data_IF_064644687097
#
_entry.id   IF_064644687097
#
_cell.length_a   1.000
_cell.length_b   1.000
_cell.length_c   1.000
_cell.angle_alpha   90.00
_cell.angle_beta   90.00
_cell.angle_gamma   90.00
#
_symmetry.space_group_name_H-M   'P 1'
#
loop_
_entity.id
_entity.type
_entity.pdbx_description
1 polymer ?
#
# COMPACT_ATOMS: atom_id res chain seq x y z
N UNK A 1 -6.64 -12.77 36.23
CA UNK A 1 -7.38 -13.95 35.78
C UNK A 1 -9.38 -13.56 35.39
N UNK A 2 -9.54 -12.30 34.83
CA UNK A 2 -10.42 -11.60 34.73
C UNK A 2 -10.74 -11.64 33.34
N UNK A 3 -9.52 -11.44 32.19
CA UNK A 3 -9.61 -11.00 30.64
C UNK A 3 -10.25 -12.61 30.41
N UNK A 4 -10.22 -13.98 31.02
CA UNK A 4 -10.60 -15.10 30.21
C UNK A 4 -11.95 -14.98 30.13
N UNK A 5 -13.37 -13.92 30.88
CA UNK A 5 -14.42 -13.56 30.62
C UNK A 5 -14.45 -13.06 29.72
N UNK A 6 -14.01 -11.97 29.00
CA UNK A 6 -14.11 -10.94 28.57
C UNK A 6 -13.95 -11.55 26.80
N UNK A 7 -15.63 -11.03 26.31
CA UNK A 7 -16.18 -11.08 25.31
C UNK A 7 -15.26 -10.99 23.89
N UNK A 8 -14.64 -9.95 24.19
CA UNK A 8 -13.48 -9.56 22.83
C UNK A 8 -12.15 -9.22 23.19
N UNK A 9 -11.56 -10.21 23.12
CA UNK A 9 -10.51 -10.00 23.77
C UNK A 9 -8.71 -9.79 22.95
N UNK A 10 -8.97 -10.39 21.62
CA UNK A 10 -8.44 -9.89 20.51
C UNK A 10 -8.67 -8.72 20.25
N UNK A 11 -9.92 -7.99 19.59
CA UNK A 11 -10.48 -6.96 19.57
C UNK A 11 -10.02 -5.60 20.40
N UNK A 12 -9.68 -5.88 21.73
CA UNK A 12 -9.96 -5.27 22.67
C UNK A 12 -7.96 -4.88 22.33
N UNK A 13 -7.65 -5.82 22.24
CA UNK A 13 -5.63 -5.62 22.20
C UNK A 13 -6.00 -5.03 21.25
N UNK A 14 -6.32 -5.42 19.74
CA UNK A 14 -6.23 -4.43 18.53
C UNK A 14 -6.58 -3.45 18.86
N UNK A 15 -7.40 -2.87 19.49
CA UNK A 15 -8.06 -1.41 19.24
C UNK A 15 -7.26 -0.52 20.46
N UNK A 16 -6.91 -1.12 21.86
CA UNK A 16 -5.63 -0.62 22.30
C UNK A 16 -4.43 0.09 21.90
N UNK A 17 -3.47 -1.38 21.01
CA UNK A 17 -2.38 -0.99 20.81
C UNK A 17 -2.67 -0.14 19.54
N UNK A 18 -4.08 -0.12 18.39
CA UNK A 18 -3.91 0.36 17.75
C UNK A 18 -3.77 2.25 17.85
N UNK A 19 -5.18 2.30 18.68
CA UNK A 19 -5.52 3.52 19.12
C UNK A 19 -4.18 4.60 20.34
N UNK A 20 -3.58 3.62 21.27
CA UNK A 20 -2.27 3.94 21.50
C UNK A 20 -1.26 3.78 21.07
N UNK A 21 -0.99 3.52 20.42
CA UNK A 21 0.43 3.58 18.58
C UNK A 21 1.29 4.61 19.64
N UNK A 22 1.32 5.94 19.34
CA UNK A 22 2.21 6.76 20.10
C UNK A 22 2.93 6.92 21.44
N UNK A 23 1.39 5.71 22.32
CA UNK A 23 2.08 5.90 23.48
C UNK A 23 2.96 4.71 24.09
N UNK A 24 2.50 3.87 23.23
CA UNK A 24 2.92 2.46 23.73
C UNK A 24 4.04 1.79 22.77
N UNK A 25 4.60 2.89 21.80
CA UNK A 25 6.07 2.35 20.63
C UNK A 25 7.08 2.46 21.64
N UNK A 26 6.95 3.47 22.10
CA UNK A 26 8.44 3.25 23.13
C UNK A 26 8.37 2.43 24.39
N UNK A 27 7.59 2.01 24.69
CA UNK A 27 7.48 0.77 26.00
C UNK A 27 7.09 -0.62 25.54
N UNK A 28 8.10 -1.32 25.04
CA UNK A 28 7.85 -2.78 24.55
C UNK A 28 7.40 -3.56 25.90
N UNK A 29 7.90 -3.73 26.53
CA UNK A 29 7.73 -4.27 28.04
C UNK A 29 6.16 -3.77 28.23
N UNK A 30 5.52 -2.93 28.31
CA UNK A 30 3.66 -2.93 28.56
C UNK A 30 3.01 -3.77 27.52
N UNK A 31 3.52 -3.37 26.29
CA UNK A 31 2.50 -3.84 25.15
C UNK A 31 2.89 -5.62 25.30
N UNK A 32 3.73 -6.11 25.48
CA UNK A 32 4.51 -7.88 25.84
C UNK A 32 3.90 -8.04 27.43
N UNK A 33 3.55 -7.02 28.45
CA UNK A 33 2.80 -7.39 29.67
C UNK A 33 1.45 -7.58 29.19
N UNK A 34 0.90 -6.76 28.22
CA UNK A 34 -0.22 -6.66 28.15
C UNK A 34 -0.84 -8.00 27.08
N UNK A 35 0.06 -8.48 26.02
CA UNK A 35 -0.29 -9.64 25.47
C UNK A 35 -0.62 -10.96 26.29
N UNK A 36 0.89 -10.89 27.20
CA UNK A 36 0.54 -11.75 27.73
C UNK A 36 -0.82 -12.20 28.86
N UNK A 37 -0.71 -10.69 29.59
CA UNK A 37 -2.28 -10.66 30.55
C UNK A 37 -3.90 -11.57 30.04
N UNK A 38 -3.65 -10.44 28.78
CA UNK A 38 -5.10 -10.96 27.53
C UNK A 38 -4.94 -12.64 27.49
N UNK A 39 -3.79 -13.20 26.77
CA UNK A 39 -4.24 -13.90 25.46
C UNK A 39 -3.29 -15.17 26.50
N UNK A 40 -2.29 -14.93 27.05
CA UNK A 40 -2.06 -16.52 28.14
C UNK A 40 -3.51 -16.74 29.26
N UNK A 41 -4.58 -15.54 29.40
CA UNK A 41 -5.73 -16.08 30.26
C UNK A 41 -6.45 -16.56 29.44
N UNK A 42 -6.28 -17.00 28.07
CA UNK A 42 -7.19 -17.73 27.55
C UNK A 42 -6.70 -19.20 27.16
N UNK A 43 -5.80 -19.31 27.36
CA UNK A 43 -4.91 -20.78 26.87
C UNK A 43 -5.50 -21.85 27.78
N UNK A 44 -6.45 -21.67 28.76
CA UNK A 44 -7.45 -22.75 29.37
C UNK A 44 -8.40 -22.98 29.07
N UNK A 45 -9.20 -22.20 27.86
CA UNK A 45 -10.11 -22.37 27.21
C UNK A 45 -9.91 -22.09 25.90
N UNK A 46 -8.98 -22.05 25.23
CA UNK A 46 -8.69 -21.95 23.87
C UNK A 46 -7.69 -23.06 23.23
N UNK A 47 -7.76 -23.50 22.63
CA UNK A 47 -6.79 -24.38 21.91
C UNK A 47 -5.58 -23.85 20.96
N UNK A 48 -4.33 -25.03 21.49
CA UNK A 48 -3.10 -24.20 20.96
C UNK A 48 -3.02 -23.88 19.34
N UNK A 49 -2.45 -22.77 19.20
CA UNK A 49 -1.98 -22.32 18.34
C UNK A 49 -3.48 -21.08 17.71
N UNK A 50 -4.13 -20.55 18.96
CA UNK A 50 -5.55 -20.02 17.91
C UNK A 50 -5.04 -18.60 18.34
N UNK A 51 -4.12 -18.30 18.55
CA UNK A 51 -3.61 -16.28 18.39
C UNK A 51 -2.36 -16.05 18.07
N UNK A 52 -1.27 -16.32 18.94
CA UNK A 52 -0.19 -16.08 18.41
C UNK A 52 0.59 -17.44 17.94
N UNK A 53 1.40 -17.12 17.31
CA UNK A 53 2.70 -17.72 16.35
C UNK A 53 3.55 -18.27 17.49
N UNK A 54 4.03 -19.10 17.22
CA UNK A 54 5.19 -20.36 18.18
C UNK A 54 6.34 -19.54 18.74
N UNK A 55 6.34 -18.49 17.26
CA UNK A 55 7.87 -18.05 17.56
C UNK A 55 7.32 -16.51 18.29
N UNK A 56 6.19 -16.04 18.34
CA UNK A 56 6.24 -15.15 19.09
C UNK A 56 5.85 -15.43 20.97
N UNK A 57 5.27 -16.49 20.70
CA UNK A 57 5.28 -17.49 22.16
C UNK A 57 6.49 -17.92 22.95
N UNK A 58 7.96 -18.19 22.20
CA UNK A 58 8.90 -18.34 22.48
C UNK A 58 9.34 -16.90 22.98
N UNK A 59 9.36 -16.14 22.41
CA UNK A 59 9.70 -14.32 22.80
C UNK A 59 9.14 -14.18 24.64
N UNK A 60 7.45 -14.61 24.13
CA UNK A 60 6.79 -14.67 25.38
C UNK A 60 7.29 -14.82 26.65
N UNK A 61 7.70 -16.15 26.98
CA UNK A 61 8.58 -16.69 27.51
C UNK A 61 9.91 -16.28 28.15
N UNK A 62 10.59 -15.63 27.41
CA UNK A 62 11.72 -15.29 27.55
C UNK A 62 11.88 -14.54 28.99
N UNK A 63 13.16 -13.73 29.67
CA UNK A 63 12.90 -13.27 30.85
C UNK A 63 12.48 -11.44 30.87
N UNK A 64 11.62 -11.08 31.53
CA UNK A 64 10.66 -9.55 31.11
C UNK A 64 12.15 -8.15 31.03
N UNK A 65 13.47 -8.67 31.45
CA UNK A 65 14.52 -7.48 31.35
C UNK A 65 14.66 -8.22 30.04
N UNK A 66 14.91 -8.95 29.15
CA UNK A 66 14.85 -9.40 27.87
C UNK A 66 13.75 -9.46 26.52
N UNK A 67 13.98 -7.67 26.23
CA UNK A 67 12.99 -7.31 25.34
C UNK A 67 13.19 -7.07 24.37
N UNK A 68 14.75 -7.41 23.92
CA UNK A 68 15.50 -7.33 22.55
C UNK A 68 15.13 -8.62 21.79
N UNK A 69 13.57 -8.72 20.90
CA UNK A 69 13.27 -9.44 20.00
C UNK A 69 13.51 -8.68 18.78
N UNK A 70 14.35 -8.78 17.71
CA UNK A 70 14.26 -8.65 16.05
C UNK A 70 14.13 -9.46 15.35
N UNK A 71 12.72 -9.91 15.16
CA UNK A 71 12.45 -11.33 14.03
C UNK A 71 13.53 -11.30 13.03
N UNK A 72 13.70 -12.18 12.23
CA UNK A 72 14.41 -11.98 10.64
C UNK A 72 13.00 -12.18 9.70
N UNK A 73 13.11 -12.12 8.44
CA UNK A 73 12.07 -12.25 7.34
C UNK A 73 11.24 -13.64 7.58
N UNK A 74 12.43 -14.57 7.63
CA UNK A 74 11.21 -15.90 8.24
C UNK A 74 10.27 -15.84 9.23
N UNK A 75 10.21 -14.98 9.83
CA UNK A 75 9.01 -14.81 10.87
C UNK A 75 7.79 -13.95 9.90
N UNK A 76 8.07 -12.98 9.57
CA UNK A 76 6.90 -12.02 8.92
C UNK A 76 6.08 -12.82 7.51
N UNK A 77 7.67 -13.94 6.56
CA UNK A 77 7.38 -14.53 6.25
C UNK A 77 6.17 -15.76 6.31
N UNK A 78 5.99 -16.00 7.43
CA UNK A 78 5.16 -17.66 7.94
C UNK A 78 4.23 -16.57 8.51
N UNK A 79 4.57 -15.06 9.12
CA UNK A 79 2.88 -14.26 9.66
C UNK A 79 1.86 -14.36 8.46
N UNK A 80 2.28 -13.69 7.16
CA UNK A 80 1.30 -13.55 6.13
C UNK A 80 0.73 -14.61 5.44
N UNK A 81 2.31 -16.00 5.31
CA UNK A 81 1.85 -16.96 5.04
C UNK A 81 0.52 -17.79 6.01
N UNK A 82 0.54 -17.54 7.28
CA UNK A 82 -0.90 -17.87 7.70
C UNK A 82 -1.65 -17.32 7.14
N UNK A 83 -1.83 -15.95 7.24
CA UNK A 83 -2.60 -14.99 6.42
C UNK A 83 -3.34 -15.63 5.34
N UNK A 84 -2.31 -15.79 4.10
CA UNK A 84 -2.39 -16.50 3.10
C UNK A 84 -3.25 -17.75 2.71
N UNK A 85 -2.73 -18.82 3.73
CA UNK A 85 -3.52 -19.88 3.76
C UNK A 85 -4.92 -19.74 4.29
N UNK A 86 -5.29 -18.81 4.87
CA UNK A 86 -6.56 -18.92 5.96
C UNK A 86 -7.76 -18.50 4.74
N UNK A 87 -7.30 -17.31 4.20
CA UNK A 87 -7.63 -16.75 3.06
C UNK A 87 -8.57 -17.76 1.81
N UNK A 88 -7.46 -18.77 1.83
CA UNK A 88 -7.28 -19.97 0.55
C UNK A 88 -8.05 -20.88 1.49
N UNK A 89 -8.96 -20.67 2.48
CA UNK A 89 -9.41 -21.67 3.44
C UNK A 89 -8.40 -23.05 3.83
N UNK A 90 -7.50 -23.04 4.26
CA UNK A 90 -6.58 -24.15 4.51
C UNK A 90 -6.70 -23.93 5.92
N UNK A 91 -6.96 -24.85 6.57
CA UNK A 91 -6.83 -25.30 7.97
C UNK A 91 -5.95 -24.80 8.88
N UNK A 92 -5.36 -23.44 9.08
CA UNK A 92 -3.88 -23.13 9.64
C UNK A 92 -4.61 -22.67 11.03
N UNK A 93 -5.78 -22.09 11.90
CA UNK A 93 -6.29 -21.67 12.80
C UNK A 93 -7.17 -23.12 13.33
N UNK A 94 -7.29 -23.16 14.36
CA UNK A 94 -7.93 -24.47 15.12
C UNK A 94 -9.45 -24.20 15.07
N UNK A 95 -10.00 -25.38 14.21
CA UNK A 95 -11.68 -24.80 14.24
C UNK A 95 -12.25 -24.49 15.99
N UNK A 96 -12.88 -23.37 14.92
CA UNK A 96 -14.06 -22.48 16.16
C UNK A 96 -15.22 -22.45 16.14
N UNK A 97 -16.34 -22.45 16.78
CA UNK A 97 -17.33 -22.17 16.39
C UNK A 97 -17.95 -20.80 16.04
N UNK A 98 -17.97 -20.18 15.19
CA UNK A 98 -17.73 -18.57 15.01
C UNK A 98 -18.92 -17.89 15.01
N UNK A 99 -19.79 -18.90 16.05
CA UNK A 99 -21.10 -18.29 16.32
C UNK A 99 -21.09 -17.62 18.14
N UNK A 100 -20.05 -18.24 18.61
CA UNK A 100 -19.73 -17.78 20.22
C UNK A 100 -18.34 -17.18 20.15
N UNK A 101 -17.52 -16.52 19.16
CA UNK A 101 -16.59 -16.21 19.07
C UNK A 101 -16.63 -14.69 18.80
N UNK A 102 -15.70 -13.67 18.92
CA UNK A 102 -15.64 -12.48 18.77
C UNK A 102 -15.39 -11.97 17.26
N UNK A 103 -15.19 -13.19 16.22
CA UNK A 103 -14.86 -12.64 14.61
C UNK A 103 -15.90 -13.68 14.24
N UNK A 104 -16.77 -13.40 13.10
CA UNK A 104 -17.62 -13.84 12.25
C UNK A 104 -16.95 -15.16 11.37
N UNK A 105 -15.42 -14.92 11.13
CA UNK A 105 -14.81 -16.34 10.49
C UNK A 105 -13.57 -15.94 10.92
N UNK A 106 -12.83 -17.04 9.90
CA UNK A 106 -11.54 -17.29 10.43
C UNK A 106 -10.82 -16.26 9.19
N UNK A 107 -11.28 -15.89 8.42
CA UNK A 107 -10.38 -14.27 7.84
C UNK A 107 -10.11 -13.48 8.95
N UNK A 108 -11.04 -12.90 9.07
CA UNK A 108 -11.09 -11.38 10.47
C UNK A 108 -10.57 -11.52 11.32
N UNK A 109 -10.48 -13.02 12.00
CA UNK A 109 -9.43 -13.55 13.43
C UNK A 109 -8.27 -13.51 12.79
N UNK A 110 -7.94 -14.28 11.71
CA UNK A 110 -6.54 -14.79 11.41
C UNK A 110 -5.57 -12.78 11.01
N UNK A 111 -6.72 -11.99 10.69
CA UNK A 111 -6.72 -10.68 10.20
C UNK A 111 -5.89 -10.12 11.60
N UNK A 112 -6.92 -10.06 12.63
CA UNK A 112 -6.86 -9.25 13.73
C UNK A 112 -5.75 -9.79 14.56
N UNK A 113 -5.57 -11.08 14.77
CA UNK A 113 -4.26 -11.66 15.52
C UNK A 113 -3.13 -11.55 14.88
N UNK A 114 -2.93 -11.00 13.97
CA UNK A 114 -2.06 -11.21 12.96
C UNK A 114 -1.30 -9.68 12.89
N UNK A 115 -2.49 -8.88 13.02
CA UNK A 115 -1.98 -7.07 13.53
C UNK A 115 -2.29 -7.17 14.72
N UNK A 116 -2.22 -7.43 15.76
CA UNK A 116 -2.03 -7.45 17.24
C UNK A 116 -0.58 -8.42 17.53
N UNK A 117 -0.55 -9.14 16.69
CA UNK A 117 1.02 -9.60 17.09
C UNK A 117 2.24 -8.63 16.34
N UNK A 118 1.98 -7.85 15.28
CA UNK A 118 2.92 -6.98 14.70
C UNK A 118 2.65 -5.61 15.30
N UNK A 119 1.61 -5.25 16.12
CA UNK A 119 1.62 -3.89 16.96
C UNK A 119 2.64 -4.31 18.28
N UNK A 120 2.44 -5.17 19.04
CA UNK A 120 2.93 -5.85 20.20
C UNK A 120 4.88 -6.29 19.82
N UNK A 121 5.24 -6.47 19.06
CA UNK A 121 6.50 -6.19 18.42
C UNK A 121 7.75 -5.38 18.94
N UNK A 122 8.75 -5.74 19.67
CA UNK A 122 9.69 -4.84 20.11
C UNK A 122 10.31 -3.62 19.04
N UNK A 123 10.04 -3.84 17.76
CA UNK A 123 10.52 -2.96 16.39
C UNK A 123 9.74 -1.86 16.31
N UNK A 124 10.29 -0.85 16.15
CA UNK A 124 10.07 0.55 15.66
C UNK A 124 8.82 -0.31 14.89
N UNK A 125 7.85 0.61 14.25
CA UNK A 125 6.54 0.59 13.39
C UNK A 125 7.60 0.49 11.75
N UNK A 126 8.29 1.01 11.28
CA UNK A 126 8.53 1.98 9.98
C UNK A 126 9.56 0.10 9.39
N UNK A 127 10.45 -0.30 10.64
CA UNK A 127 11.34 -1.63 10.79
C UNK A 127 10.26 -2.39 10.51
N UNK A 128 8.97 -2.68 10.76
CA UNK A 128 8.12 -3.80 10.98
C UNK A 128 7.68 -4.03 9.72
N UNK A 129 6.88 -2.77 9.08
CA UNK A 129 6.07 -2.73 7.96
C UNK A 129 7.67 -2.69 6.45
N UNK A 130 8.73 -2.41 6.52
CA UNK A 130 9.22 -2.56 5.96
C UNK A 130 9.96 -4.21 6.12
N UNK A 131 9.81 -4.80 6.90
CA UNK A 131 10.09 -6.28 6.93
C UNK A 131 9.28 -7.20 5.96
N UNK A 132 7.86 -6.37 5.99
CA UNK A 132 6.52 -7.07 5.52
C UNK A 132 6.40 -6.60 4.33
N UNK A 133 6.97 -5.55 3.42
CA UNK A 133 7.22 -5.71 2.42
C UNK A 133 8.52 -6.27 1.55
N UNK A 134 9.39 -6.54 2.55
CA UNK A 134 10.72 -7.32 2.52
C UNK A 134 10.16 -8.72 1.90
N UNK A 135 8.95 -9.06 2.23
CA UNK A 135 8.65 -10.74 2.22
C UNK A 135 8.09 -10.85 0.46
N UNK A 136 7.55 -9.27 0.09
CA UNK A 136 7.54 -9.55 -1.55
C UNK A 136 8.90 -9.16 -2.19
N UNK A 137 9.44 -8.33 -1.68
CA UNK A 137 10.62 -7.62 -2.38
C UNK A 137 12.05 -8.53 -2.59
N UNK A 138 12.23 -9.44 -1.29
CA UNK A 138 13.27 -10.03 -1.02
C UNK A 138 13.60 -11.47 -0.80
N UNK A 139 11.79 -11.51 -0.09
CA UNK A 139 11.28 -13.18 0.25
C UNK A 139 10.74 -14.04 -0.97
N UNK A 140 10.60 -13.04 -2.32
CA UNK A 140 10.39 -13.50 -3.76
C UNK A 140 10.14 -15.22 -3.93
N UNK A 141 11.86 -15.59 -4.19
CA UNK A 141 11.46 -16.63 -4.28
C UNK A 141 11.25 -18.02 -3.25
N UNK A 142 10.69 -17.89 -2.01
CA UNK A 142 10.12 -18.43 -1.55
C UNK A 142 8.79 -18.40 -1.25
N UNK A 143 8.26 -17.67 -2.16
CA UNK A 143 6.64 -18.07 -2.38
C UNK A 143 6.14 -18.80 -3.72
N UNK A 144 5.74 -19.52 -3.68
CA UNK A 144 5.51 -20.67 -4.49
C UNK A 144 4.53 -19.84 -6.06
N UNK A 145 5.20 -20.23 -6.93
CA UNK A 145 4.61 -19.83 -8.17
C UNK A 145 3.39 -19.58 -8.56
N UNK A 146 2.93 -18.20 -8.86
CA UNK A 146 0.92 -18.46 -8.60
C UNK A 146 0.41 -17.90 -7.67
N UNK A 147 0.91 -17.63 -6.31
CA UNK A 147 0.55 -17.36 -5.36
C UNK A 147 0.96 -15.90 -4.92
N UNK A 148 1.59 -15.06 -5.72
CA UNK A 148 2.30 -14.64 -5.85
C UNK A 148 1.17 -12.81 -5.31
N UNK A 149 0.17 -13.16 -5.85
CA UNK A 149 -0.94 -12.02 -5.78
C UNK A 149 -2.17 -11.98 -4.70
N UNK A 150 -2.05 -13.06 -4.10
CA UNK A 150 -2.63 -13.66 -2.74
C UNK A 150 -1.20 -13.16 -1.90
N UNK A 151 -0.66 -13.36 -1.67
CA UNK A 151 0.58 -12.42 -0.70
C UNK A 151 0.50 -10.93 -1.15
N UNK A 152 0.71 -10.69 -2.42
CA UNK A 152 0.25 -9.17 -2.30
C UNK A 152 -0.79 -8.52 -1.71
N UNK A 153 -1.95 -9.22 -1.75
CA UNK A 153 -3.18 -8.95 -1.06
C UNK A 153 -3.11 -9.22 0.05
N UNK A 154 -2.38 -10.05 0.90
CA UNK A 154 -2.52 -10.40 2.11
C UNK A 154 -1.68 -9.27 2.70
N UNK A 155 -0.62 -9.01 1.94
CA UNK A 155 0.34 -7.74 2.59
C UNK A 155 0.05 -6.89 3.01
N UNK A 156 -0.92 -6.14 1.52
CA UNK A 156 -1.90 -4.92 1.81
C UNK A 156 -3.05 -4.72 3.02
N UNK A 157 -3.55 -6.04 2.64
CA UNK A 157 -4.47 -5.95 3.83
C UNK A 157 -3.81 -5.75 5.37
N UNK A 158 -2.85 -6.63 5.68
CA UNK A 158 -2.40 -6.39 7.27
C UNK A 158 -1.70 -5.16 6.93
N UNK A 159 -0.98 -4.29 6.37
CA UNK A 159 -0.51 -2.92 6.24
C UNK A 159 -2.02 -1.89 6.42
N UNK A 160 -3.14 -2.26 5.91
CA UNK A 160 -4.38 -1.13 5.82
C UNK A 160 -5.06 -1.31 7.44
N UNK A 161 -4.34 -2.47 8.49
CA UNK A 161 -5.46 -2.84 9.38
C UNK A 161 -4.20 -2.25 10.26
N UNK A 162 -3.10 -1.42 10.06
CA UNK A 162 -2.30 -1.19 10.62
C UNK A 162 -2.17 0.33 11.35
N UNK A 163 -1.22 0.74 12.55
CA UNK A 163 -1.69 2.43 12.51
C UNK A 163 -0.66 3.24 11.41
N UNK A 164 -0.59 4.54 11.40
CA UNK A 164 0.21 5.49 10.31
C UNK A 164 1.11 5.08 9.95
N UNK A 165 2.16 5.16 11.01
CA UNK A 165 3.31 4.13 11.35
C UNK A 165 3.95 3.28 10.45
N UNK A 166 3.05 2.51 10.55
CA UNK A 166 3.65 1.26 9.75
C UNK A 166 2.49 1.53 8.08
N UNK A 167 1.88 1.79 7.71
CA UNK A 167 1.77 2.24 6.06
C UNK A 167 2.10 3.30 5.44
N UNK A 168 2.78 4.53 6.10
CA UNK A 168 3.14 4.96 5.34
C UNK A 168 4.57 5.18 4.43
N UNK A 169 5.18 3.46 4.57
CA UNK A 169 6.58 3.47 4.22
C UNK A 169 6.39 3.03 2.73
N UNK A 170 4.89 2.89 2.19
CA UNK A 170 4.34 2.36 1.13
C UNK A 170 4.93 3.84 0.29
N UNK A 171 4.26 4.89 0.64
CA UNK A 171 4.37 6.09 0.36
C UNK A 171 5.89 6.46 0.25
N UNK A 172 6.96 5.86 1.07
CA UNK A 172 8.46 6.12 0.44
C UNK A 172 8.54 4.90 -0.32
N UNK A 173 8.22 3.72 -0.37
CA UNK A 173 8.89 2.87 -1.54
C UNK A 173 8.12 3.34 -2.67
N UNK A 174 7.07 4.20 -2.95
CA UNK A 174 6.84 4.78 -4.47
C UNK A 174 7.34 5.88 -4.82
N UNK A 175 8.11 6.71 -3.95
CA UNK A 175 9.07 7.74 -3.89
C UNK A 175 10.71 6.93 -4.21
N UNK A 176 10.54 5.49 -3.76
CA UNK A 176 12.28 4.89 -3.60
C UNK A 176 11.97 4.87 -5.38
N UNK A 177 10.79 4.49 -5.84
CA UNK A 177 10.85 3.70 -7.46
C UNK A 177 11.09 4.66 -7.87
N UNK A 178 10.18 5.92 -7.78
CA UNK A 178 10.36 7.09 -9.10
C UNK A 178 11.92 7.80 -8.96
N UNK A 179 12.17 7.63 -8.00
CA UNK A 179 14.12 7.84 -8.24
C UNK A 179 14.86 6.99 -8.26
N UNK A 180 14.16 5.63 -8.72
CA UNK A 180 15.59 4.81 -9.17
C UNK A 180 16.04 5.27 -10.79
N UNK A 181 17.30 5.16 -10.69
CA UNK A 181 18.12 5.56 -11.93
C UNK A 181 16.95 5.29 -13.55
N UNK A 182 16.65 4.07 -13.63
CA UNK A 182 15.80 3.67 -15.01
C UNK A 182 14.65 4.73 -15.28
N UNK A 183 14.47 5.39 -14.00
CA UNK A 183 13.12 6.00 -14.16
C UNK A 183 13.36 7.80 -14.22
N UNK A 184 14.55 8.16 -13.49
CA UNK A 184 14.69 9.61 -13.23
C UNK A 184 15.58 9.74 -13.88
N UNK A 185 16.55 9.20 -14.48
CA UNK A 185 17.61 9.55 -15.33
C UNK A 185 17.51 8.34 -17.05
N UNK A 186 16.71 8.30 -17.40
CA UNK A 186 16.50 6.81 -18.58
C UNK A 186 17.68 6.94 -19.89
N UNK A 187 18.50 5.85 -19.24
CA UNK A 187 19.61 6.27 -20.62
C UNK A 187 18.78 5.35 -21.80
N UNK A 188 19.93 5.01 -22.82
CA UNK A 188 19.24 4.44 -24.06
C UNK A 188 18.98 2.43 -23.86
N UNK A 189 19.64 2.19 -22.93
CA UNK A 189 19.50 0.67 -22.50
C UNK A 189 18.48 0.67 -21.41
N UNK A 190 17.26 1.85 -20.62
CA UNK A 190 16.09 1.38 -19.73
C UNK A 190 15.05 0.51 -20.40
N UNK A 191 14.67 0.28 -19.46
CA UNK A 191 13.63 -1.00 -19.99
C UNK A 191 12.21 -0.10 -20.21
N UNK A 192 11.53 -0.22 -21.53
CA UNK A 192 10.07 0.54 -21.26
C UNK A 192 9.52 0.42 -19.92
N UNK A 193 8.85 1.56 -19.73
CA UNK A 193 8.05 2.00 -18.28
C UNK A 193 6.83 0.78 -18.00
N UNK A 194 6.03 0.58 -19.67
CA UNK A 194 4.80 -0.36 -19.21
C UNK A 194 5.65 -1.70 -19.10
N UNK A 195 6.90 -2.04 -19.63
CA UNK A 195 7.71 -3.62 -19.29
C UNK A 195 7.30 -3.48 -17.89
N UNK A 196 8.39 -2.38 -17.62
CA UNK A 196 8.16 -2.41 -16.13
C UNK A 196 7.73 -2.82 -15.12
N UNK A 197 6.76 -2.30 -15.63
CA UNK A 197 5.48 -2.33 -14.56
C UNK A 197 4.20 -3.49 -15.00
N UNK A 198 5.03 -4.42 -15.84
CA UNK A 198 4.06 -5.89 -16.18
C UNK A 198 4.53 -6.58 -15.15
N UNK A 199 3.88 -6.97 -14.07
CA UNK A 199 4.31 -7.99 -13.04
C UNK A 199 4.27 -9.19 -13.89
N UNK A 200 3.31 -9.91 -14.26
CA UNK A 200 2.90 -10.97 -15.46
C UNK A 200 4.12 -11.39 -16.03
N UNK A 201 4.49 -10.50 -16.61
CA UNK A 201 5.26 -10.54 -18.20
C UNK A 201 6.69 -10.58 -17.41
N UNK A 202 7.01 -10.45 -16.73
CA UNK A 202 8.26 -9.91 -15.79
C UNK A 202 8.34 -11.38 -14.93
N UNK A 203 7.25 -11.80 -14.59
CA UNK A 203 7.65 -13.17 -13.45
C UNK A 203 7.99 -14.35 -14.60
N UNK A 204 6.94 -14.04 -15.66
CA UNK A 204 7.70 -15.33 -16.73
C UNK A 204 8.96 -14.73 -17.37
N UNK A 205 9.50 -14.02 -17.39
CA UNK A 205 11.00 -13.78 -18.04
C UNK A 205 12.38 -13.92 -17.10
N UNK A 206 11.82 -14.08 -15.46
CA UNK A 206 11.99 -14.19 -14.76
C UNK A 206 13.75 -12.89 -14.32
N UNK A 207 12.69 -11.81 -15.04
CA UNK A 207 13.97 -10.02 -14.75
C UNK A 207 13.05 -10.15 -12.85
N UNK A 208 14.25 -8.99 -12.74
CA UNK A 208 14.10 -7.97 -11.96
C UNK A 208 12.41 -7.29 -11.60
N UNK A 209 11.78 -8.04 -10.98
CA UNK A 209 10.16 -7.36 -10.40
C UNK A 209 10.15 -6.70 -9.48
N UNK A 210 10.73 -5.99 -9.12
CA UNK A 210 11.02 -4.79 -7.81
C UNK A 210 10.00 -4.12 -7.47
N UNK A 211 10.35 -3.11 -9.34
CA UNK A 211 9.06 -2.17 -9.62
C UNK A 211 7.46 -2.13 -10.00
N UNK A 212 7.34 -3.31 -10.53
CA UNK A 212 6.16 -3.82 -10.70
C UNK A 212 5.56 -4.22 -9.91
N UNK A 213 6.31 -5.50 -8.61
CA UNK A 213 5.72 -5.55 -6.85
C UNK A 213 5.44 -4.26 -5.92
N UNK A 214 6.32 -2.89 -6.48
CA UNK A 214 6.02 -1.87 -5.56
C UNK A 214 4.61 -1.92 -6.26
N UNK A 215 4.52 -1.49 -7.29
CA UNK A 215 2.95 -1.13 -8.16
C UNK A 215 2.11 -2.07 -7.33
N UNK A 216 2.38 -3.26 -7.77
CA UNK A 216 1.03 -3.98 -7.13
C UNK A 216 0.50 -3.59 -5.63
N UNK A 217 1.95 -3.56 -5.10
CA UNK A 217 1.44 -3.46 -3.64
C UNK A 217 1.25 -2.26 -3.06
N UNK A 218 0.87 -1.56 -3.76
CA UNK A 218 0.69 -0.02 -3.27
C UNK A 218 -0.85 -0.19 -4.17
N UNK A 219 -1.65 -0.72 -5.43
CA UNK A 219 -2.41 -0.88 -5.99
C UNK A 219 -3.36 -1.83 -4.60
N UNK A 220 -2.83 -3.00 -4.15
CA UNK A 220 -3.33 -3.62 -2.88
C UNK A 220 -3.67 -3.24 -2.04
N UNK A 221 -2.81 -2.08 -1.44
CA UNK A 221 -2.67 -1.04 0.18
C UNK A 221 -4.20 -0.13 -0.22
N UNK A 222 -3.84 0.55 -1.57
CA UNK A 222 -4.72 1.45 -1.87
C UNK A 222 -6.45 0.46 -1.88
N UNK A 223 -6.31 -0.80 -2.51
CA UNK A 223 -7.32 -1.59 -3.07
C UNK A 223 -8.43 -1.60 -1.13
N UNK A 224 -7.51 -2.57 -0.01
CA UNK A 224 -8.13 -2.08 1.07
C UNK A 224 -8.12 -1.12 1.81
N UNK A 225 -7.62 0.46 1.79
CA UNK A 225 -7.76 1.42 2.42
C UNK A 225 -8.96 1.95 2.58
N UNK A 226 -8.99 2.13 4.25
CA UNK A 226 -10.57 2.89 4.22
C UNK A 226 -10.05 4.42 3.52
N UNK A 227 -11.87 4.57 3.06
CA UNK A 227 -11.81 6.58 3.02
C UNK A 227 -10.68 7.82 3.47
N UNK A 228 -10.28 7.53 5.03
CA UNK A 228 -9.16 8.13 5.31
C UNK A 228 -8.50 8.39 4.64
N UNK A 229 -7.94 7.02 4.55
CA UNK A 229 -6.37 6.70 4.11
C UNK A 229 -6.29 7.34 2.52
N UNK A 230 -7.10 6.84 1.39
CA UNK A 230 -7.22 7.18 0.59
C UNK A 230 -7.37 8.69 -0.44
N UNK A 231 -7.97 9.21 0.92
CA UNK A 231 -8.35 10.74 0.99
C UNK A 231 -7.43 11.25 1.47
N UNK A 232 -5.94 10.77 1.38
CA UNK A 232 -4.64 11.70 1.63
C UNK A 232 -3.73 11.35 0.43
N UNK A 233 -4.18 10.65 -0.45
CA UNK A 233 -3.47 10.75 -1.43
C UNK A 233 -3.10 11.80 -3.13
N UNK A 234 -4.18 12.56 -2.95
CA UNK A 234 -3.99 13.46 -3.59
C UNK A 234 -2.92 14.72 -2.96
N UNK A 235 -2.89 14.82 -1.72
CA UNK A 235 -1.94 15.56 -1.04
C UNK A 235 -0.26 15.23 -0.98
N UNK A 236 -0.33 13.53 -0.82
CA UNK A 236 1.08 12.96 -0.94
C UNK A 236 1.49 13.02 -2.54
N UNK A 237 0.99 13.41 -3.73
CA UNK A 237 0.75 13.66 -4.91
C UNK A 237 1.92 14.77 -4.91
N UNK A 238 0.92 15.79 -4.27
CA UNK A 238 1.22 17.42 -4.08
C UNK A 238 2.56 17.18 -3.62
N UNK A 239 2.48 17.53 -2.04
CA UNK A 239 4.04 17.33 -1.73
C UNK A 239 4.72 16.82 -1.50
N UNK A 240 5.10 15.78 -1.98
CA UNK A 240 5.89 14.36 -1.97
C UNK A 240 6.46 13.80 -3.88
N UNK A 241 5.30 13.67 -4.61
CA UNK A 241 5.81 12.73 -5.96
C UNK A 241 5.84 14.32 -6.54
N UNK A 242 4.64 15.04 -7.14
CA UNK A 242 5.33 16.06 -7.72
C UNK A 242 6.55 16.78 -7.63
N UNK A 243 6.96 17.02 -6.47
CA UNK A 243 8.46 17.38 -6.21
C UNK A 243 9.70 17.05 -7.18
N UNK A 244 9.73 15.90 -7.19
CA UNK A 244 10.58 14.66 -7.05
C UNK A 244 10.05 14.13 -9.06
N UNK A 245 9.48 14.89 -9.72
CA UNK A 245 9.02 14.63 -10.94
C UNK A 245 9.82 15.02 -12.37
N UNK A 246 10.38 14.85 -12.82
CA UNK A 246 11.49 15.32 -13.33
C UNK A 246 11.60 14.57 -15.27
N UNK A 247 11.38 13.37 -15.40
CA UNK A 247 11.15 12.69 -16.54
C UNK A 247 9.76 12.01 -17.16
N UNK A 248 9.66 11.80 -17.88
CA UNK A 248 8.21 11.29 -18.91
C UNK A 248 7.91 10.01 -18.12
N UNK A 249 9.19 8.61 -17.55
CA UNK A 249 8.72 7.39 -17.53
C UNK A 249 8.45 7.80 -15.91
N UNK A 250 8.54 8.44 -15.21
CA UNK A 250 8.10 8.82 -13.97
C UNK A 250 6.64 9.04 -13.41
N UNK A 251 5.99 10.04 -14.69
CA UNK A 251 4.92 10.51 -14.93
C UNK A 251 4.06 9.00 -15.31
N UNK A 252 4.30 7.98 -16.61
CA UNK A 252 3.47 6.88 -16.64
C UNK A 252 3.86 6.16 -15.36
N UNK A 253 4.39 5.80 -14.54
CA UNK A 253 4.21 5.22 -13.22
C UNK A 253 3.17 5.69 -12.34
N UNK A 254 3.48 6.86 -12.30
CA UNK A 254 2.18 7.73 -11.43
C UNK A 254 0.56 7.24 -11.96
N UNK A 255 0.52 7.52 -13.04
CA UNK A 255 -0.42 7.32 -14.17
C UNK A 255 -0.83 5.93 -13.68
N UNK A 256 -0.03 4.85 -13.90
CA UNK A 256 -0.29 3.26 -13.13
C UNK A 256 -0.92 3.40 -11.57
N UNK A 257 -0.14 4.17 -11.41
CA UNK A 257 -0.45 4.37 -9.72
C UNK A 257 -1.77 4.54 -9.30
N UNK A 258 -2.19 5.46 -10.06
CA UNK A 258 -3.53 6.50 -9.83
C UNK A 258 -4.80 5.85 -10.17
N UNK A 259 -4.66 5.08 -11.54
CA UNK A 259 -5.38 5.37 -12.85
C UNK A 259 -6.41 4.56 -12.23
N UNK A 260 -6.38 2.83 -11.35
CA UNK A 260 -7.21 2.36 -11.00
C UNK A 260 -7.71 2.40 -10.19
N UNK A 261 -7.66 3.74 -9.40
CA UNK A 261 -8.52 4.04 -8.29
C UNK A 261 -9.76 5.23 -8.91
N UNK A 262 -9.00 5.89 -9.97
CA UNK A 262 -10.41 6.98 -10.55
C UNK A 262 -11.67 6.82 -9.96
N UNK A 263 -12.18 5.57 -10.32
CA UNK A 263 -13.63 5.06 -10.02
C UNK A 263 -13.62 5.49 -8.22
N UNK A 264 -12.95 4.81 -7.50
CA UNK A 264 -13.02 4.64 -6.41
C UNK A 264 -12.95 6.37 -5.54
N UNK A 265 -11.79 7.13 -6.55
CA UNK A 265 -12.06 9.02 -6.09
C UNK A 265 -13.49 9.19 -6.23
N UNK A 266 -14.14 9.12 -7.13
CA UNK A 266 -15.25 9.77 -7.86
C UNK A 266 -16.75 9.14 -6.98
N UNK A 267 -16.72 7.59 -6.74
CA UNK A 267 -17.83 7.56 -6.22
C UNK A 267 -17.75 7.60 -4.58
N UNK A 268 -16.62 7.27 -3.90
CA UNK A 268 -16.61 6.89 -2.20
C UNK A 268 -16.11 8.24 -1.84
N UNK A 269 -15.30 9.46 -2.29
CA UNK A 269 -14.87 10.30 -1.89
C UNK A 269 -14.93 11.51 -2.54
N UNK A 270 -16.42 12.26 -2.65
CA UNK A 270 -17.20 12.84 -3.21
C UNK A 270 -16.02 14.21 -3.78
N UNK A 271 -15.43 14.57 -5.17
CA UNK A 271 -14.78 15.61 -6.17
C UNK A 271 -13.43 15.43 -5.89
N UNK A 272 -13.14 14.33 -4.69
CA UNK A 272 -11.24 14.17 -4.57
C UNK A 272 -11.11 13.56 -6.09
N UNK A 273 -11.61 12.96 -7.14
CA UNK A 273 -11.18 12.20 -8.43
C UNK A 273 -11.12 14.28 -9.11
N UNK A 274 -11.07 15.27 -8.51
CA UNK A 274 -10.74 16.48 -9.46
C UNK A 274 -9.72 16.85 -8.82
N UNK A 275 -9.51 16.60 -7.53
CA UNK A 275 -8.24 16.60 -6.67
C UNK A 275 -6.78 16.14 -7.13
N UNK A 276 -6.81 14.57 -7.96
CA UNK A 276 -6.21 13.98 -8.23
C UNK A 276 -5.73 14.24 -9.64
N UNK A 277 -6.98 14.88 -10.38
CA UNK A 277 -6.81 15.01 -11.81
C UNK A 277 -5.89 16.05 -12.34
N UNK A 278 -6.51 17.27 -11.41
CA UNK A 278 -5.59 18.57 -11.42
C UNK A 278 -4.20 18.42 -10.97
N UNK A 279 -3.89 17.36 -9.91
CA UNK A 279 -2.08 16.80 -9.89
C UNK A 279 -1.46 16.45 -10.50
N UNK A 280 -2.46 15.59 -11.66
CA UNK A 280 -1.99 14.74 -12.74
C UNK A 280 -1.51 15.86 -13.70
N UNK A 281 -2.14 16.99 -14.09
CA UNK A 281 -2.39 18.24 -15.23
C UNK A 281 -0.77 18.66 -14.88
N UNK A 282 -0.52 18.83 -13.61
CA UNK A 282 0.21 19.66 -12.51
C UNK A 282 1.75 18.76 -12.74
N UNK A 283 1.22 17.63 -12.74
CA UNK A 283 2.50 16.47 -13.03
C UNK A 283 3.21 16.77 -13.96
N UNK A 284 2.05 16.74 -15.01
CA UNK A 284 2.49 16.82 -17.09
C UNK A 284 2.94 18.08 -17.22
N UNK A 285 2.62 19.73 -16.55
CA UNK A 285 3.41 20.72 -16.90
C UNK A 285 4.50 20.53 -16.25
N UNK A 286 4.62 20.02 -14.74
CA UNK A 286 6.36 19.97 -14.52
C UNK A 286 7.14 19.13 -15.38
N UNK A 287 6.59 17.84 -15.40
CA UNK A 287 7.51 17.23 -16.59
C UNK A 287 7.91 17.69 -18.12
N UNK A 288 6.98 18.32 -18.57
CA UNK A 288 6.84 19.18 -19.64
C UNK A 288 7.98 19.86 -19.82
N UNK A 289 8.08 20.70 -18.63
CA UNK A 289 9.49 21.94 -18.13
C UNK A 289 10.74 21.30 -18.26
N UNK A 290 10.67 20.07 -17.62
CA UNK A 290 12.04 19.37 -17.29
C UNK A 290 12.49 18.42 -18.28
N UNK A 291 11.56 18.31 -19.24
CA UNK A 291 11.83 17.78 -20.87
C UNK A 291 12.49 17.92 -21.79
N UNK A 292 13.55 17.69 -22.86
CA UNK A 292 13.44 18.21 -24.24
C UNK A 292 12.59 17.75 -24.93
N UNK A 293 11.87 16.39 -25.03
CA UNK A 293 11.32 15.59 -25.59
C UNK A 293 10.29 14.27 -25.23
N UNK A 294 9.47 14.48 -25.95
CA UNK A 294 8.28 13.88 -24.84
C UNK A 294 7.89 12.52 -25.80
N UNK A 295 7.89 11.02 -25.37
CA UNK A 295 7.53 9.98 -26.05
C UNK A 295 6.55 9.43 -25.91
N UNK A 296 5.91 9.71 -25.16
CA UNK A 296 4.49 8.99 -24.27
C UNK A 296 3.54 10.00 -24.20
N UNK A 297 3.48 10.84 -25.13
CA UNK A 297 2.17 11.78 -25.02
C UNK A 297 1.01 11.54 -25.09
N UNK A 298 1.06 10.28 -26.52
CA UNK A 298 -0.11 9.88 -26.94
C UNK A 298 -1.05 9.36 -25.29
N UNK A 299 -0.31 8.36 -25.50
CA UNK A 299 -1.09 7.67 -23.93
C UNK A 299 -1.06 8.14 -22.48
N UNK A 300 -0.19 9.70 -22.42
CA UNK A 300 -0.86 9.94 -21.03
C UNK A 300 -1.74 11.14 -21.83
N UNK A 301 -2.15 11.73 -22.80
CA UNK A 301 -3.37 12.53 -23.26
C UNK A 301 -4.28 11.55 -23.37
N UNK A 302 -4.30 10.25 -23.54
CA UNK A 302 -5.66 9.29 -23.83
C UNK A 302 -5.97 9.29 -22.36
N UNK A 303 -5.37 9.03 -21.31
CA UNK A 303 -5.82 9.18 -19.99
C UNK A 303 -6.11 10.19 -19.09
N UNK A 304 -6.10 11.31 -19.77
CA UNK A 304 -6.66 12.64 -19.01
C UNK A 304 -8.05 13.22 -20.14
N UNK A 305 -7.93 12.39 -21.10
CA UNK A 305 -9.21 12.61 -22.04
C UNK A 305 -10.25 11.56 -21.43
N UNK A 306 -9.93 9.81 -20.83
CA UNK A 306 -10.03 8.92 -20.06
C UNK A 306 -11.15 9.31 -18.89
N UNK A 307 -10.10 10.59 -18.22
CA UNK A 307 -10.31 11.07 -16.86
C UNK A 307 -11.99 11.86 -16.75
N UNK A 308 -11.37 12.63 -18.30
CA UNK A 308 -12.24 13.94 -18.62
C UNK A 308 -13.94 13.02 -18.60
N UNK A 309 -13.56 12.40 -19.57
CA UNK A 309 -15.31 11.82 -20.18
C UNK A 309 -15.65 11.16 -19.16
N UNK A 310 -14.68 10.39 -18.54
CA UNK A 310 -15.78 8.87 -17.57
C UNK A 310 -15.82 9.58 -16.17
N UNK A 311 -14.72 10.71 -15.56
CA UNK A 311 -15.48 11.62 -14.68
C UNK A 311 -15.44 12.94 -13.72
N UNK A 312 -14.57 13.21 -14.72
CA UNK A 312 -14.34 14.79 -14.45
C UNK A 312 -15.69 15.96 -14.69
N UNK A 313 -15.78 15.42 -16.51
CA UNK A 313 -16.82 16.02 -17.85
C UNK A 313 -15.96 17.78 -18.04
N UNK A 314 -17.14 19.09 -17.48
CA UNK A 314 -16.33 20.18 -17.69
C UNK A 314 -16.25 20.81 -16.38
N UNK A 315 -15.90 20.28 -15.07
CA UNK A 315 -16.04 20.44 -13.48
C UNK A 315 -14.67 21.12 -13.41
N UNK A 316 -13.55 20.58 -13.79
CA UNK A 316 -12.65 21.28 -13.80
C UNK A 316 -11.75 22.05 -15.13
N UNK A 317 -12.70 22.26 -16.13
CA UNK A 317 -12.17 23.02 -17.04
C UNK A 317 -11.55 24.04 -16.86
N UNK A 318 -11.68 25.06 -15.89
CA UNK A 318 -11.35 26.48 -15.53
C UNK A 318 -9.79 26.35 -15.09
N UNK A 319 -9.67 25.20 -13.82
CA UNK A 319 -8.57 24.84 -13.13
C UNK A 319 -7.49 24.73 -14.29
N UNK A 320 -7.87 23.81 -15.18
CA UNK A 320 -6.50 23.22 -16.07
C UNK A 320 -6.27 23.99 -16.94
N UNK A 321 -6.85 24.90 -17.43
CA UNK A 321 -6.87 25.42 -19.07
C UNK A 321 -5.73 26.16 -18.66
N UNK A 322 -5.54 27.27 -17.84
CA UNK A 322 -4.39 27.59 -17.32
C UNK A 322 -2.80 26.81 -17.29
N UNK A 323 -2.78 25.93 -16.88
CA UNK A 323 -2.04 24.46 -17.30
C UNK A 323 -1.73 24.05 -18.32
N UNK A 324 -2.64 23.94 -19.19
CA UNK A 324 -2.67 23.74 -20.61
C UNK A 324 -2.57 24.70 -21.30
N UNK A 325 -2.59 25.50 -21.20
CA UNK A 325 -2.11 27.16 -21.93
C UNK A 325 -0.26 26.87 -22.01
N UNK A 326 0.63 26.67 -20.90
CA UNK A 326 1.72 26.48 -20.10
C UNK A 326 2.18 25.74 -21.23
N UNK A 327 1.56 24.64 -21.29
CA UNK A 327 2.46 23.33 -21.87
C UNK A 327 3.21 23.52 -23.21
N UNK A 328 3.64 22.68 -24.16
CA UNK A 328 4.38 22.65 -25.15
C UNK A 328 3.49 22.71 -26.06
N UNK A 329 3.72 23.22 -27.24
CA UNK A 329 2.28 23.33 -28.84
C UNK A 329 1.77 21.65 -29.03
N UNK A 330 2.94 20.91 -28.86
CA UNK A 330 2.47 19.53 -29.42
C UNK A 330 1.71 18.87 -28.45
N UNK A 331 1.69 19.50 -27.15
CA UNK A 331 0.80 18.85 -25.79
C UNK A 331 -0.75 19.42 -26.03
N UNK A 332 -0.15 21.26 -26.28
CA UNK A 332 -1.85 21.71 -26.23
C UNK A 332 -2.60 21.06 -27.74
N UNK A 333 -1.74 20.81 -28.56
CA UNK A 333 -2.92 20.27 -29.92
C UNK A 333 -3.38 19.44 -29.53
N UNK A 334 -3.03 18.27 -28.91
CA UNK A 334 -3.84 17.17 -28.35
C UNK A 334 -4.65 17.05 -27.33
N UNK A 335 -4.39 18.17 -26.60
CA UNK A 335 -5.56 18.23 -25.49
C UNK A 335 -6.43 19.55 -25.57
N UNK A 336 -6.56 20.46 -26.99
CA UNK A 336 -7.24 20.95 -27.98
C UNK A 336 -8.64 20.51 -27.37
N UNK A 337 -9.24 19.68 -27.16
CA UNK A 337 -10.21 19.24 -26.27
C UNK A 337 -10.99 19.14 -25.11
N UNK A 338 -9.99 19.32 -24.49
CA UNK A 338 -10.40 19.39 -22.75
C UNK A 338 -10.28 20.77 -22.27
N UNK A 339 -9.97 21.34 -22.97
CA UNK A 339 -10.79 23.16 -23.01
C UNK A 339 -11.30 23.73 -24.03
N UNK A 340 -11.15 23.36 -25.32
CA UNK A 340 -11.51 23.86 -26.56
C UNK A 340 -11.18 24.85 -26.79
N UNK A 341 -9.88 24.82 -26.99
CA UNK A 341 -8.45 25.55 -27.29
C UNK A 341 -8.71 25.87 -28.88
N UNK A 342 -8.94 27.04 -29.32
CA UNK A 342 -8.63 27.62 -30.94
C UNK A 342 -7.28 27.49 -31.06
N UNK A 343 -7.39 27.06 -32.56
CA UNK A 343 -5.97 26.58 -33.44
C UNK A 343 -5.06 27.69 -33.24
N UNK A 344 -5.69 28.59 -33.98
CA UNK A 344 -4.99 29.70 -33.88
C UNK A 344 -4.07 30.66 -32.91
N UNK A 345 -4.82 30.12 -31.95
CA UNK A 345 -3.84 30.63 -30.42
C UNK A 345 -2.54 29.98 -30.34
N UNK A 346 -2.19 28.64 -31.26
CA UNK A 346 -1.33 27.86 -30.85
C UNK A 346 -0.03 27.91 -31.48
N UNK A 347 0.10 28.83 -32.31
CA UNK A 347 0.82 29.64 -33.40
C UNK A 347 2.15 30.20 -32.82
#
# INVERSE_FOLDING_TARGET
MLYKFHDRPITYLYNTFHYYENKLRERPNLKRRLVAAVIMSQQEIRPPGWALTEAYRQYLSRPAEDIGWNPGLSYYTALVRRLVNTMQSKPIFPLVEWRFNEFANSGAHALHVSCVELMALPSNPTIIANKLLDVLLKGYCDIPSGEVEEWVNAVGLLLTWLPEPYWLVIHDRIIELLQKPNLAAPGSDSMDPFTLLNLEQLQSSRSDTSAALTVALAHSFWHHASFGQVGRIPQFMRERVRPILATEEQLVVVCHLVGPFLQRFNSELARKVFDVTIELYEALAKVDRSVTDLKYMDPICDVLYHIKYMFTGDSIKTDVEGIIRGLRPALQRRLRFITHLNLDSIE
#
